data_IF_354383245295
#
_entry.id   IF_354383245295
#
_cell.length_a   1.000
_cell.length_b   1.000
_cell.length_c   1.000
_cell.angle_alpha   90.00
_cell.angle_beta   90.00
_cell.angle_gamma   90.00
#
_symmetry.space_group_name_H-M   'P 1'
#
loop_
_entity.id
_entity.type
_entity.pdbx_description
1 polymer ?
#
# COMPACT_ATOMS: atom_id res chain seq x y z
N UNK A 1 -46.34 61.83 -8.43
CA UNK A 1 -47.00 61.29 -8.76
C UNK A 1 -45.63 60.63 -10.20
N UNK A 2 -45.33 59.38 -9.33
CA UNK A 2 -45.50 58.24 -9.40
C UNK A 2 -44.30 57.63 -8.40
N UNK A 3 -44.59 57.10 -7.23
CA UNK A 3 -43.66 56.17 -6.46
C UNK A 3 -43.44 54.92 -6.73
N UNK A 4 -42.21 54.32 -7.39
CA UNK A 4 -42.52 52.65 -7.27
C UNK A 4 -41.08 52.21 -8.49
N UNK A 5 -40.06 52.11 -7.57
CA UNK A 5 -39.04 50.76 -8.70
C UNK A 5 -37.98 51.07 -8.13
N UNK A 6 -37.88 50.71 -6.59
CA UNK A 6 -36.43 50.47 -5.81
C UNK A 6 -36.71 49.37 -4.63
N UNK A 7 -37.89 48.04 -5.27
CA UNK A 7 -37.73 47.22 -4.26
C UNK A 7 -37.23 45.55 -4.73
N UNK A 8 -36.55 45.40 -6.19
CA UNK A 8 -36.68 44.26 -7.04
C UNK A 8 -35.43 43.67 -6.81
N UNK A 9 -34.22 44.79 -6.67
CA UNK A 9 -32.73 44.26 -6.35
C UNK A 9 -32.27 43.38 -5.17
N UNK A 10 -32.95 43.67 -3.87
CA UNK A 10 -32.57 43.60 -2.36
C UNK A 10 -33.10 42.08 -2.86
N UNK A 11 -33.68 41.60 -3.36
CA UNK A 11 -34.23 39.42 -2.69
C UNK A 11 -33.31 38.67 -3.82
N UNK A 12 -32.37 39.14 -4.90
CA UNK A 12 -31.08 38.42 -5.48
C UNK A 12 -30.07 38.08 -5.13
N UNK A 13 -29.54 39.72 -4.10
CA UNK A 13 -28.19 39.18 -3.68
C UNK A 13 -28.35 38.37 -2.28
N UNK A 14 -29.47 38.72 -1.35
CA UNK A 14 -29.42 37.77 -0.50
C UNK A 14 -29.74 36.06 -0.75
N UNK A 15 -30.46 35.88 -2.06
CA UNK A 15 -30.66 34.26 -2.16
C UNK A 15 -29.58 33.51 -3.13
N UNK A 16 -28.08 34.36 -3.42
CA UNK A 16 -27.08 33.81 -3.85
C UNK A 16 -26.07 33.97 -2.74
N UNK A 17 -26.17 34.59 -1.46
CA UNK A 17 -25.74 34.46 -0.18
C UNK A 17 -25.36 32.95 0.30
N UNK A 18 -26.91 32.95 0.18
CA UNK A 18 -27.21 31.31 0.97
C UNK A 18 -27.41 30.08 0.40
N UNK A 19 -26.66 30.36 -1.08
CA UNK A 19 -26.45 29.53 -2.06
C UNK A 19 -24.72 28.92 -2.08
N UNK A 20 -23.75 29.83 -1.13
CA UNK A 20 -22.51 29.67 -1.39
C UNK A 20 -22.42 28.87 -0.09
N UNK A 21 -23.28 29.13 1.04
CA UNK A 21 -22.43 28.04 2.47
C UNK A 21 -22.87 26.42 2.37
N UNK A 22 -22.90 26.08 0.99
CA UNK A 22 -22.71 24.39 0.89
C UNK A 22 -21.71 24.10 0.26
N UNK A 23 -20.36 24.72 0.06
CA UNK A 23 -18.96 23.95 0.33
C UNK A 23 -19.49 23.15 1.35
N UNK A 24 -19.84 21.75 1.82
CA UNK A 24 -19.64 20.60 2.69
C UNK A 24 -17.71 20.30 1.94
N UNK A 25 -17.38 20.82 2.85
CA UNK A 25 -16.27 20.33 3.02
C UNK A 25 -16.13 18.83 3.17
N UNK A 26 -15.94 18.06 2.21
CA UNK A 26 -16.10 16.78 2.23
C UNK A 26 -14.89 15.81 3.39
N UNK A 27 -14.85 16.02 4.18
CA UNK A 27 -14.02 15.53 5.53
C UNK A 27 -13.52 14.59 4.88
N UNK A 28 -12.41 14.44 4.90
CA UNK A 28 -11.57 13.57 4.35
C UNK A 28 -11.57 12.28 5.43
N UNK A 29 -12.35 11.25 5.22
CA UNK A 29 -12.90 10.46 5.64
C UNK A 29 -11.38 10.22 5.91
N UNK A 30 -10.38 10.19 7.03
CA UNK A 30 -8.84 9.60 7.30
C UNK A 30 -9.25 8.36 7.60
N UNK A 31 -9.55 7.67 6.72
CA UNK A 31 -9.64 5.39 7.14
C UNK A 31 -8.72 5.13 8.14
N UNK A 32 -9.45 4.67 9.21
CA UNK A 32 -8.21 4.17 10.75
C UNK A 32 -8.41 2.72 10.11
N UNK A 33 -7.80 1.72 10.43
CA UNK A 33 -7.28 0.25 10.25
C UNK A 33 -7.42 0.51 12.08
N UNK A 34 -7.48 -0.90 12.26
CA UNK A 34 -7.69 -1.91 13.12
C UNK A 34 -7.55 -2.82 13.41
N UNK A 35 -6.46 -3.33 13.89
CA UNK A 35 -6.68 -5.15 14.31
C UNK A 35 -6.56 -5.50 15.33
N UNK A 36 -6.98 -6.70 15.52
CA UNK A 36 -6.50 -7.43 16.57
C UNK A 36 -6.18 -8.96 16.40
N UNK A 37 -5.00 -8.93 17.95
CA UNK A 37 -4.27 -10.20 17.46
C UNK A 37 -4.51 -10.28 18.73
N UNK A 38 -4.79 -11.93 18.98
CA UNK A 38 -5.13 -13.26 19.77
C UNK A 38 -4.05 -13.95 20.24
N UNK A 39 -3.43 -14.61 21.56
CA UNK A 39 -2.53 -15.20 21.86
C UNK A 39 -3.36 -16.34 21.90
N UNK A 40 -3.34 -17.52 21.69
CA UNK A 40 -3.66 -18.69 21.53
C UNK A 40 -3.34 -19.89 22.34
N UNK A 41 -2.02 -20.07 22.52
CA UNK A 41 -1.12 -20.90 23.16
C UNK A 41 0.43 -20.81 22.86
N UNK A 42 1.28 -21.01 23.85
CA UNK A 42 2.75 -21.17 23.04
C UNK A 42 2.91 -19.64 22.82
N UNK A 43 3.63 -19.71 21.76
CA UNK A 43 4.20 -18.84 20.86
C UNK A 43 3.39 -18.36 19.43
N UNK A 44 2.10 -19.13 19.62
CA UNK A 44 0.93 -19.08 18.33
C UNK A 44 -0.08 -17.69 18.58
N UNK A 45 0.01 -16.93 17.84
CA UNK A 45 -1.04 -16.14 17.55
C UNK A 45 -1.55 -15.82 16.76
N UNK A 46 -3.20 -15.59 16.65
CA UNK A 46 -4.04 -15.21 15.73
C UNK A 46 -4.78 -14.31 15.47
N UNK A 47 -4.47 -13.21 14.07
CA UNK A 47 -5.42 -12.04 14.04
C UNK A 47 -6.31 -12.59 12.87
N UNK A 48 -7.70 -11.54 12.85
CA UNK A 48 -8.10 -11.57 11.37
C UNK A 48 -8.61 -10.49 10.81
N UNK A 49 -8.10 -10.08 9.74
CA UNK A 49 -7.79 -8.98 9.17
C UNK A 49 -8.93 -9.03 7.89
N UNK A 50 -10.46 -7.98 7.73
CA UNK A 50 -11.26 -8.44 6.85
C UNK A 50 -11.67 -9.54 6.63
N UNK A 51 -11.45 -10.43 7.36
CA UNK A 51 -12.41 -11.56 7.43
C UNK A 51 -11.41 -12.86 6.88
N UNK A 52 -10.37 -12.26 7.05
CA UNK A 52 -8.97 -13.53 7.17
C UNK A 52 -8.33 -13.90 7.96
N UNK A 53 -8.18 -15.00 8.48
CA UNK A 53 -7.42 -15.23 9.79
C UNK A 53 -5.94 -15.74 8.92
N UNK A 54 -4.77 -15.23 9.80
CA UNK A 54 -3.69 -15.17 9.43
C UNK A 54 -2.99 -15.67 11.33
N UNK A 55 -2.11 -16.96 11.40
CA UNK A 55 -1.71 -16.93 12.31
C UNK A 55 -0.52 -17.16 12.07
N UNK A 56 0.53 -16.53 13.42
CA UNK A 56 1.88 -16.52 13.23
C UNK A 56 2.28 -17.41 14.29
N UNK A 57 3.68 -17.64 13.88
CA UNK A 57 4.33 -18.87 14.92
C UNK A 57 5.68 -18.37 14.78
N UNK A 58 6.56 -19.33 15.42
CA UNK A 58 7.70 -19.41 15.22
C UNK A 58 8.11 -20.88 14.99
N UNK A 59 9.43 -20.75 14.21
CA UNK A 59 9.66 -22.28 14.36
C UNK A 59 10.22 -23.24 15.62
N UNK A 60 10.31 -24.29 15.27
CA UNK A 60 10.46 -25.41 16.37
C UNK A 60 11.98 -25.00 17.15
N UNK A 61 12.57 -24.63 16.36
CA UNK A 61 14.23 -24.63 16.48
C UNK A 61 13.89 -23.16 18.02
N UNK A 62 12.88 -22.41 17.75
CA UNK A 62 12.68 -21.10 18.78
C UNK A 62 11.49 -21.57 19.39
N UNK A 63 11.00 -22.76 20.24
CA UNK A 63 9.73 -23.20 20.44
C UNK A 63 8.64 -23.00 20.32
N UNK A 64 8.65 -22.61 18.62
CA UNK A 64 7.13 -22.43 18.24
C UNK A 64 6.50 -23.90 17.83
N UNK A 65 5.28 -24.38 17.28
CA UNK A 65 4.71 -25.19 16.55
C UNK A 65 4.86 -25.06 14.94
N UNK A 66 5.57 -24.18 14.40
CA UNK A 66 5.92 -23.73 12.74
C UNK A 66 3.99 -23.42 12.30
N UNK A 67 2.87 -23.25 13.22
CA UNK A 67 1.76 -23.52 12.27
C UNK A 67 1.37 -21.93 11.49
N UNK A 68 2.49 -20.90 11.70
CA UNK A 68 2.34 -19.79 10.58
C UNK A 68 3.47 -19.13 10.28
N UNK A 69 3.87 -18.23 9.50
CA UNK A 69 5.29 -17.53 9.19
C UNK A 69 5.37 -16.44 10.56
N UNK A 70 6.76 -16.04 10.41
CA UNK A 70 7.29 -15.44 11.48
C UNK A 70 6.97 -13.77 11.38
N UNK A 71 6.74 -13.56 12.17
CA UNK A 71 6.31 -11.85 12.42
C UNK A 71 6.87 -10.71 11.14
N UNK A 72 8.26 -10.95 10.92
CA UNK A 72 9.30 -10.53 10.27
C UNK A 72 9.25 -10.42 8.97
N UNK A 73 8.81 -11.65 8.58
CA UNK A 73 8.68 -11.94 7.30
C UNK A 73 6.80 -11.52 6.91
N UNK A 74 6.22 -11.21 7.47
CA UNK A 74 4.95 -10.54 7.00
C UNK A 74 5.05 -9.45 6.62
N UNK A 75 6.38 -8.36 7.18
CA UNK A 75 6.50 -7.40 7.18
C UNK A 75 6.95 -7.53 5.72
N UNK A 76 7.81 -8.48 5.08
CA UNK A 76 8.38 -8.65 3.76
C UNK A 76 7.05 -8.94 2.86
N UNK A 77 6.06 -9.82 2.86
CA UNK A 77 4.99 -9.88 2.31
C UNK A 77 3.88 -8.68 2.09
N UNK A 78 3.67 -7.93 3.10
CA UNK A 78 3.54 -6.56 3.25
C UNK A 78 3.71 -5.63 1.78
N UNK A 79 5.37 -5.95 1.92
CA UNK A 79 6.10 -4.52 1.16
C UNK A 79 5.65 -5.39 -0.07
N UNK A 80 5.83 -6.45 -0.78
CA UNK A 80 5.90 -7.04 -1.93
C UNK A 80 4.18 -6.69 -2.62
N UNK A 81 3.19 -7.12 -1.33
CA UNK A 81 1.86 -7.10 -1.97
C UNK A 81 1.11 -5.74 -2.31
N UNK A 82 1.41 -4.95 -1.21
CA UNK A 82 1.55 -3.42 -1.55
C UNK A 82 1.85 -2.67 -2.76
N UNK A 83 3.30 -3.01 -2.99
CA UNK A 83 3.91 -2.24 -4.06
C UNK A 83 3.38 -3.20 -5.31
N UNK A 84 2.59 -4.55 -5.63
CA UNK A 84 2.60 -5.40 -6.63
C UNK A 84 1.09 -5.35 -6.83
N UNK A 85 0.36 -4.65 -5.86
CA UNK A 85 -0.78 -4.57 -6.39
C UNK A 85 -0.99 -2.83 -7.19
N UNK A 86 0.31 -1.99 -6.61
CA UNK A 86 0.13 -0.40 -7.09
C UNK A 86 0.44 -1.11 -8.70
N UNK A 87 1.77 -1.73 -8.93
CA UNK A 87 2.57 -1.67 -10.12
C UNK A 87 1.32 -2.89 -11.04
N UNK A 88 0.51 -3.52 -10.91
CA UNK A 88 -0.80 -4.85 -11.78
C UNK A 88 -1.26 -3.67 -11.78
N UNK A 89 -2.34 -2.57 -11.12
CA UNK A 89 -2.74 -1.33 -11.53
C UNK A 89 -2.63 -0.52 -12.32
N UNK A 90 -1.28 -0.28 -12.49
CA UNK A 90 -0.92 0.64 -13.24
C UNK A 90 -0.92 -0.05 -14.55
N UNK A 91 0.04 -1.18 -14.99
CA UNK A 91 -0.08 -1.51 -16.28
C UNK A 91 -1.36 -1.92 -16.71
N UNK A 92 -2.57 -2.31 -16.27
CA UNK A 92 -3.82 -2.42 -16.47
C UNK A 92 -4.36 -1.37 -17.63
N UNK A 93 -3.88 0.07 -16.07
CA UNK A 93 -4.40 1.22 -16.75
C UNK A 93 -3.46 1.22 -18.55
N UNK A 94 -2.20 1.36 -18.16
CA UNK A 94 -1.22 1.22 -19.45
C UNK A 94 -1.43 0.16 -20.71
N UNK A 95 -2.72 -0.66 -20.33
CA UNK A 95 -2.81 -1.57 -21.73
C UNK A 95 -1.51 -2.76 -21.58
N UNK A 96 -1.22 -3.23 -20.61
CA UNK A 96 0.00 -4.26 -20.87
C UNK A 96 -0.19 -5.52 -20.17
N UNK A 97 -0.55 -6.52 -20.59
CA UNK A 97 -0.41 -7.78 -20.18
C UNK A 97 0.85 -8.53 -19.83
N UNK A 98 0.78 -9.07 -18.39
CA UNK A 98 1.96 -10.01 -18.11
C UNK A 98 1.59 -11.32 -18.17
N UNK A 99 2.09 -12.34 -18.59
CA UNK A 99 1.72 -14.10 -18.20
C UNK A 99 2.25 -13.95 -16.65
N UNK A 100 2.75 -13.99 -15.91
CA UNK A 100 3.80 -13.89 -14.53
C UNK A 100 4.30 -12.46 -14.09
N UNK A 101 3.85 -12.85 -12.58
CA UNK A 101 4.08 -11.11 -12.32
C UNK A 101 4.62 -11.95 -10.52
N UNK A 102 6.17 -12.11 -10.64
CA UNK A 102 6.64 -12.27 -9.19
C UNK A 102 6.88 -11.04 -8.47
N UNK A 103 7.35 -11.23 -7.15
CA UNK A 103 8.02 -9.86 -6.32
C UNK A 103 8.65 -10.77 -5.24
N UNK A 104 9.73 -11.28 -5.48
CA UNK A 104 10.77 -11.68 -4.13
C UNK A 104 11.70 -10.34 -3.76
N UNK A 105 11.32 -10.26 -2.12
CA UNK A 105 11.91 -9.70 -1.30
C UNK A 105 13.34 -10.18 -0.72
N UNK A 106 14.47 -9.45 -0.91
CA UNK A 106 15.67 -9.59 -0.23
C UNK A 106 15.91 -9.03 0.73
N UNK A 107 16.34 -9.39 2.04
CA UNK A 107 16.65 -8.51 3.61
C UNK A 107 17.28 -9.20 4.64
N UNK A 108 18.45 -7.98 5.08
CA UNK A 108 19.40 -8.22 5.76
C UNK A 108 18.77 -7.96 7.07
N UNK A 109 18.91 -9.01 8.35
CA UNK A 109 18.69 -8.44 9.93
C UNK A 109 20.23 -8.16 10.25
N UNK A 110 20.34 -7.12 11.38
CA UNK A 110 21.15 -6.68 12.41
C UNK A 110 21.86 -7.66 12.96
N UNK A 111 22.82 -7.88 13.34
CA UNK A 111 23.61 -8.91 14.37
C UNK A 111 22.92 -8.52 15.49
N UNK A 112 23.53 -7.43 16.38
CA UNK A 112 22.65 -6.98 17.52
C UNK A 112 21.57 -6.99 17.66
N UNK A 113 20.55 -6.41 18.93
CA UNK A 113 19.08 -6.74 19.57
C UNK A 113 19.21 -5.14 19.64
N UNK A 114 17.75 -4.62 19.77
CA UNK A 114 16.67 -5.37 18.36
C UNK A 114 17.40 -5.50 16.90
N UNK A 115 17.29 -7.33 16.72
CA UNK A 115 17.51 -7.63 15.30
C UNK A 115 16.20 -7.02 14.37
N UNK A 116 16.80 -6.24 13.62
CA UNK A 116 15.57 -5.20 12.43
C UNK A 116 16.39 -5.50 10.97
N UNK A 117 15.70 -5.49 10.41
CA UNK A 117 16.34 -5.29 8.59
C UNK A 117 17.23 -3.94 8.99
N UNK A 118 18.39 -4.10 8.26
CA UNK A 118 19.21 -3.26 7.94
C UNK A 118 19.49 -3.06 6.36
N UNK A 119 18.99 -3.83 5.38
CA UNK A 119 18.37 -3.41 4.03
C UNK A 119 17.32 -4.40 3.41
N UNK A 120 16.64 -3.72 2.46
CA UNK A 120 15.53 -4.46 1.75
C UNK A 120 16.02 -4.45 0.36
N UNK A 121 15.80 -5.06 -0.49
CA UNK A 121 15.60 -5.23 -2.01
C UNK A 121 14.64 -5.86 -2.26
N UNK A 122 13.92 -5.10 -3.22
CA UNK A 122 13.05 -5.92 -4.25
C UNK A 122 13.15 -6.09 -5.16
N UNK A 123 12.70 -7.58 -6.13
CA UNK A 123 12.76 -7.66 -7.56
C UNK A 123 11.91 -8.44 -7.67
N UNK A 124 11.43 -7.31 -9.06
CA UNK A 124 10.38 -7.71 -9.63
C UNK A 124 10.60 -8.44 -11.07
N UNK A 125 9.82 -9.32 -10.93
CA UNK A 125 10.13 -10.88 -12.00
C UNK A 125 9.36 -10.48 -12.97
N UNK A 126 9.34 -10.44 -14.08
CA UNK A 126 8.16 -10.32 -15.11
C UNK A 126 8.08 -11.51 -15.97
N UNK A 127 7.14 -12.31 -16.45
CA UNK A 127 6.96 -12.73 -17.90
C UNK A 127 6.48 -13.08 -18.98
N UNK A 128 6.33 -12.99 -20.24
CA UNK A 128 5.45 -13.14 -21.51
C UNK A 128 6.17 -12.49 -22.18
N UNK A 129 5.16 -12.24 -23.69
CA UNK A 129 5.85 -12.03 -24.89
C UNK A 129 5.49 -10.68 -25.07
N UNK A 130 6.34 -10.36 -25.72
CA UNK A 130 6.16 -8.51 -25.94
C UNK A 130 5.87 -7.58 -25.13
N UNK A 131 6.38 -7.92 -23.91
CA UNK A 131 7.04 -7.03 -22.73
C UNK A 131 7.27 -6.07 -23.19
N UNK A 132 6.67 -4.62 -22.63
CA UNK A 132 6.38 -3.11 -22.97
C UNK A 132 8.05 -2.87 -21.60
N UNK A 133 8.93 -2.89 -21.71
CA UNK A 133 10.25 -2.51 -20.79
C UNK A 133 9.26 -1.14 -20.33
N UNK A 134 9.76 -0.26 -20.70
CA UNK A 134 9.57 1.32 -20.56
C UNK A 134 8.55 1.64 -19.83
N UNK A 135 6.96 0.79 -20.06
CA UNK A 135 6.03 0.61 -19.36
C UNK A 135 5.98 -0.03 -17.89
N UNK A 136 6.82 -0.88 -17.90
CA UNK A 136 7.21 -1.68 -16.84
C UNK A 136 7.69 -1.05 -16.09
N UNK A 137 8.94 -0.92 -16.25
CA UNK A 137 9.96 0.42 -15.45
C UNK A 137 9.16 1.85 -14.95
N UNK A 138 8.44 2.19 -15.69
CA UNK A 138 7.38 3.39 -15.35
C UNK A 138 6.67 2.84 -14.23
N UNK A 139 5.73 1.60 -14.13
CA UNK A 139 4.83 0.91 -13.58
C UNK A 139 5.53 1.07 -12.36
N UNK A 140 6.71 0.38 -11.98
CA UNK A 140 7.34 -0.27 -10.86
C UNK A 140 8.39 1.35 -10.17
N UNK A 141 8.62 1.90 -10.76
CA UNK A 141 9.28 3.63 -10.44
C UNK A 141 8.12 4.20 -10.23
N UNK A 142 7.02 4.32 -10.51
CA UNK A 142 6.04 5.19 -10.07
C UNK A 142 5.46 4.31 -8.49
N UNK A 143 5.07 2.92 -8.69
CA UNK A 143 5.72 2.61 -7.20
C UNK A 143 6.13 2.79 -6.03
N UNK A 144 7.29 2.51 -6.43
CA UNK A 144 8.38 2.72 -5.52
C UNK A 144 8.25 3.99 -4.84
N UNK A 145 8.44 5.07 -6.04
CA UNK A 145 8.65 6.20 -4.96
C UNK A 145 7.14 7.23 -4.45
N UNK A 146 6.29 6.79 -5.48
CA UNK A 146 5.63 7.83 -4.80
C UNK A 146 3.94 7.34 -4.79
N UNK A 147 3.51 5.70 -4.87
CA UNK A 147 2.70 5.49 -4.51
C UNK A 147 2.27 4.55 -2.98
N UNK A 148 3.76 3.48 -3.56
CA UNK A 148 3.56 2.49 -1.71
C UNK A 148 3.39 2.78 -0.71
N UNK A 149 2.39 3.00 0.05
CA UNK A 149 2.64 3.75 1.56
C UNK A 149 3.34 2.30 1.83
N UNK A 150 3.45 1.44 2.17
CA UNK A 150 4.64 0.24 2.73
C UNK A 150 5.60 0.69 2.56
N UNK A 151 6.07 1.06 1.84
CA UNK A 151 7.28 0.77 0.99
C UNK A 151 8.06 2.91 1.46
N UNK A 152 6.92 3.78 1.54
CA UNK A 152 7.85 5.00 1.93
C UNK A 152 7.99 5.33 3.64
N UNK A 153 7.10 3.91 4.59
CA UNK A 153 7.78 4.25 5.56
C UNK A 153 9.07 3.11 5.90
N UNK A 154 9.31 1.96 5.21
CA UNK A 154 9.93 1.40 5.05
C UNK A 154 11.57 2.11 4.78
N UNK A 155 11.18 3.02 3.71
CA UNK A 155 12.29 4.11 3.66
C UNK A 155 12.66 5.18 4.57
N UNK A 156 12.09 5.22 5.70
CA UNK A 156 12.14 5.86 6.61
C UNK A 156 12.89 5.75 7.74
N UNK A 157 13.04 4.48 7.54
CA UNK A 157 13.95 3.38 8.75
C UNK A 157 15.35 2.49 8.17
N UNK A 158 14.78 2.10 6.84
CA UNK A 158 16.13 1.10 6.12
C UNK A 158 16.11 1.33 4.88
N UNK A 159 17.14 1.60 4.08
CA UNK A 159 17.71 1.43 2.70
C UNK A 159 17.28 0.29 1.92
N UNK A 160 16.06 0.55 1.07
CA UNK A 160 15.37 0.08 -0.12
C UNK A 160 16.08 0.45 -1.38
N UNK A 161 16.15 -0.14 -1.76
CA UNK A 161 16.31 -0.98 -3.34
C UNK A 161 15.63 -1.95 -4.37
N UNK A 162 15.75 -1.65 -5.11
CA UNK A 162 14.90 -2.63 -6.23
C UNK A 162 15.59 -3.10 -7.64
N UNK A 163 15.25 -4.41 -8.09
CA UNK A 163 15.53 -4.24 -9.80
C UNK A 163 14.70 -4.79 -10.16
N UNK A 164 14.58 -5.17 -11.51
CA UNK A 164 13.51 -5.42 -13.03
C UNK A 164 14.30 -6.37 -13.76
N UNK A 165 13.57 -7.92 -13.82
CA UNK A 165 13.89 -8.85 -14.21
C UNK A 165 12.77 -9.15 -15.36
N UNK A 166 13.27 -8.79 -16.61
CA UNK A 166 12.33 -9.30 -17.99
C UNK A 166 12.21 -10.54 -18.57
N UNK A 167 11.73 -11.67 -18.65
CA UNK A 167 11.92 -12.69 -18.94
C UNK A 167 13.55 -13.06 -18.95
N UNK A 168 13.58 -13.22 -17.88
CA UNK A 168 15.03 -13.64 -17.23
C UNK A 168 14.47 -15.11 -16.53
N UNK A 169 16.05 -16.13 -15.97
CA UNK A 169 15.61 -17.06 -15.46
C UNK A 169 16.46 -16.51 -13.98
#
# INVERSE_FOLDING_TARGET
>A
MSFCAFSRYRTKVALNCLLRRQITTKRRNMSKHSIKTVWKENNTFSTNIDGHNIVIDLGEDQGGQDQGPRPKQLMLAAAAGCTGLDVISMLRKMRVEVEHFDIKVDAELTEEHPLKYKTMKLIYEFKGDDLPEKKIERAVKLSFENYCGVLAMYKSCVPVSYEIKINED
#
